data_IF_696862378663
#
_entry.id   IF_696862378663
#
_cell.length_a   1.000
_cell.length_b   1.000
_cell.length_c   1.000
_cell.angle_alpha   90.00
_cell.angle_beta   90.00
_cell.angle_gamma   90.00
#
_symmetry.space_group_name_H-M   'P 1'
#
loop_
_entity.id
_entity.type
_entity.pdbx_description
1 polymer ?
#
# COMPACT_ATOMS: atom_id res chain seq x y z
N UNK A 1 8.33 0.77 9.47
CA UNK A 1 9.47 0.73 8.45
C UNK A 1 10.98 1.81 8.90
N UNK A 2 11.83 1.37 9.39
CA UNK A 2 12.94 2.43 9.90
C UNK A 2 13.02 3.24 8.41
N UNK A 3 14.25 4.07 8.27
CA UNK A 3 14.57 5.07 7.70
C UNK A 3 15.52 4.19 6.22
N UNK A 4 16.08 3.12 6.74
CA UNK A 4 17.11 2.55 6.38
C UNK A 4 16.40 1.41 5.19
N UNK A 5 15.19 0.71 5.73
CA UNK A 5 14.47 -0.46 4.83
C UNK A 5 13.79 0.55 4.29
N UNK A 6 12.77 1.58 4.58
CA UNK A 6 11.97 2.60 3.56
C UNK A 6 12.76 2.93 2.33
N UNK A 7 13.89 3.68 2.61
CA UNK A 7 15.26 3.99 1.50
C UNK A 7 15.57 2.95 0.65
N UNK A 8 15.69 1.54 1.07
CA UNK A 8 16.16 0.67 0.05
C UNK A 8 14.50 0.25 -0.46
N UNK A 9 13.52 -0.13 -0.31
CA UNK A 9 12.89 -0.17 -0.67
C UNK A 9 12.21 0.93 -1.94
N UNK A 10 12.38 2.16 -1.61
CA UNK A 10 12.07 3.26 -2.47
C UNK A 10 12.83 3.07 -3.26
N UNK A 11 14.01 2.85 -3.31
CA UNK A 11 15.53 2.69 -4.58
C UNK A 11 15.07 1.28 -5.24
N UNK A 12 15.26 0.60 -4.70
CA UNK A 12 15.18 -1.19 -5.48
C UNK A 12 14.02 -1.27 -5.80
N UNK A 13 12.60 -0.93 -5.60
CA UNK A 13 11.15 -1.62 -5.63
C UNK A 13 10.44 -0.29 -6.13
N UNK A 14 10.37 0.56 -5.86
CA UNK A 14 9.06 1.99 -6.47
C UNK A 14 10.05 2.76 -8.04
N UNK A 15 11.39 3.07 -7.63
CA UNK A 15 11.34 3.47 -8.51
C UNK A 15 11.88 2.78 -9.88
N UNK A 16 12.36 1.56 -9.85
CA UNK A 16 11.94 0.88 -11.32
C UNK A 16 11.12 0.64 -11.81
N UNK A 17 9.11 0.89 -10.82
CA UNK A 17 8.57 0.40 -11.19
C UNK A 17 7.88 1.84 -11.83
N UNK A 18 8.37 3.14 -11.11
CA UNK A 18 7.98 4.25 -12.02
C UNK A 18 8.65 5.29 -13.50
N UNK A 19 9.95 4.35 -13.26
CA UNK A 19 10.94 4.40 -14.52
C UNK A 19 9.93 4.04 -15.63
N UNK A 20 9.39 2.90 -15.72
CA UNK A 20 8.58 2.46 -16.86
C UNK A 20 7.14 2.47 -16.84
N UNK A 21 6.69 4.00 -16.64
CA UNK A 21 5.36 4.23 -16.45
C UNK A 21 5.60 5.67 -16.94
N UNK A 22 5.03 6.18 -17.72
CA UNK A 22 4.75 7.19 -18.93
C UNK A 22 4.10 8.50 -18.03
N UNK A 23 4.47 9.94 -18.25
CA UNK A 23 3.61 10.88 -18.05
C UNK A 23 4.27 11.23 -16.59
N UNK A 24 3.92 12.23 -15.79
CA UNK A 24 3.85 12.71 -14.64
C UNK A 24 3.80 11.89 -13.77
N UNK A 25 4.59 11.43 -12.56
CA UNK A 25 4.99 10.81 -11.52
C UNK A 25 4.49 11.31 -10.47
N UNK A 26 3.24 11.04 -9.53
CA UNK A 26 2.91 11.58 -7.64
C UNK A 26 3.48 10.06 -7.07
N UNK A 27 3.97 10.26 -6.08
CA UNK A 27 4.18 9.34 -4.90
C UNK A 27 3.69 10.29 -4.10
N UNK A 28 2.75 9.65 -2.97
CA UNK A 28 1.78 10.46 -1.96
C UNK A 28 2.25 9.54 -0.46
N UNK A 29 3.00 10.05 -0.12
CA UNK A 29 3.27 9.22 1.39
C UNK A 29 2.37 9.77 3.03
N UNK A 30 2.50 9.32 3.88
CA UNK A 30 2.14 9.65 5.34
C UNK A 30 3.30 10.68 5.66
N UNK A 31 2.99 11.57 6.58
CA UNK A 31 3.74 12.38 7.18
C UNK A 31 4.81 11.45 8.16
N UNK A 32 5.27 10.24 7.68
CA UNK A 32 6.27 9.85 8.56
C UNK A 32 7.57 9.97 8.26
N UNK A 33 8.06 10.41 9.78
CA UNK A 33 9.52 10.92 9.94
C UNK A 33 10.64 10.60 8.89
N UNK A 34 10.49 8.67 8.73
CA UNK A 34 11.44 7.76 8.42
C UNK A 34 11.05 7.56 7.26
N UNK A 35 10.00 8.58 6.20
CA UNK A 35 10.11 8.45 4.68
C UNK A 35 10.34 9.75 4.48
N UNK A 36 10.88 10.80 5.02
CA UNK A 36 11.98 12.16 4.58
C UNK A 36 13.40 11.73 5.22
N UNK A 37 13.90 11.27 3.78
CA UNK A 37 15.49 11.05 3.18
C UNK A 37 15.67 11.72 2.62
N UNK A 38 16.68 12.66 2.45
CA UNK A 38 17.55 13.15 1.84
C UNK A 38 17.82 12.47 0.11
N UNK A 39 18.16 11.09 0.63
CA UNK A 39 18.31 10.60 -0.88
C UNK A 39 17.59 9.97 -1.66
N UNK A 40 16.07 9.87 -0.93
CA UNK A 40 15.01 9.46 -1.86
C UNK A 40 14.42 10.85 -2.50
N UNK A 41 14.35 11.96 -1.72
CA UNK A 41 13.57 13.56 -2.55
C UNK A 41 15.01 13.67 -3.66
N UNK A 42 16.48 13.63 -3.04
CA UNK A 42 17.54 13.47 -4.32
C UNK A 42 16.77 12.63 -5.58
N UNK A 43 16.66 11.63 -5.69
CA UNK A 43 16.08 10.27 -6.48
C UNK A 43 14.92 10.43 -7.09
N UNK A 44 13.67 10.96 -6.25
CA UNK A 44 12.58 11.61 -6.51
C UNK A 44 12.72 12.96 -7.95
N UNK A 45 14.02 13.67 -7.48
CA UNK A 45 14.02 14.91 -8.53
C UNK A 45 15.14 14.60 -9.60
N UNK A 46 15.87 13.56 -9.56
CA UNK A 46 16.61 12.96 -10.53
C UNK A 46 15.57 12.37 -12.06
N UNK A 47 14.29 11.64 -10.90
CA UNK A 47 13.72 10.57 -12.04
C UNK A 47 12.52 11.56 -12.21
N UNK A 48 12.14 13.03 -11.66
CA UNK A 48 10.90 14.07 -12.28
C UNK A 48 9.64 13.35 -11.85
N UNK A 49 10.02 13.10 -10.29
CA UNK A 49 8.69 12.31 -9.56
C UNK A 49 8.87 13.44 -8.18
N UNK A 50 7.37 13.78 -8.13
CA UNK A 50 7.17 14.87 -7.16
C UNK A 50 6.24 14.15 -6.01
N UNK A 51 7.30 14.21 -5.10
CA UNK A 51 6.78 13.53 -4.02
C UNK A 51 6.02 14.32 -3.05
N UNK A 52 4.64 14.18 -2.34
CA UNK A 52 3.28 14.63 -1.37
C UNK A 52 3.51 14.25 -0.48
N UNK A 53 3.79 15.24 0.67
CA UNK A 53 3.42 14.34 2.11
C UNK A 53 2.05 14.96 2.47
N UNK A 54 0.92 13.76 3.02
CA UNK A 54 -0.26 14.30 3.56
C UNK A 54 -0.02 15.08 5.19
N UNK A 55 -1.05 16.06 5.42
CA UNK A 55 -0.74 16.50 6.60
C UNK A 55 -0.56 15.37 7.67
N UNK A 56 0.19 15.41 8.99
CA UNK A 56 0.09 14.74 10.43
C UNK A 56 -1.72 14.64 10.48
N UNK A 57 -1.61 12.97 11.37
CA UNK A 57 -3.13 13.08 11.59
C UNK A 57 -4.32 12.55 10.58
N UNK A 58 -4.24 13.26 9.72
CA UNK A 58 -5.00 13.32 7.89
C UNK A 58 -5.22 12.29 7.20
N UNK A 59 -4.12 11.22 7.65
CA UNK A 59 -4.25 9.55 7.17
C UNK A 59 -5.79 8.82 6.87
N UNK A 60 -6.47 8.89 7.65
CA UNK A 60 -8.04 8.99 7.96
C UNK A 60 -9.01 9.29 6.96
N UNK A 61 -8.75 10.47 6.63
CA UNK A 61 -9.41 11.80 5.78
C UNK A 61 -8.48 11.47 4.21
N UNK A 62 -7.64 11.52 3.97
CA UNK A 62 -6.47 11.91 2.87
C UNK A 62 -5.84 11.12 2.32
N UNK A 63 -5.69 9.99 2.95
CA UNK A 63 -5.26 8.23 2.52
C UNK A 63 -6.01 8.18 1.49
N UNK A 64 -5.87 7.72 0.22
CA UNK A 64 -6.78 6.93 -0.88
C UNK A 64 -6.82 5.65 -0.34
N UNK A 65 -5.84 5.00 0.02
CA UNK A 65 -5.32 3.67 0.24
C UNK A 65 -6.06 3.47 1.29
N UNK A 66 -6.61 4.27 2.65
CA UNK A 66 -7.34 3.92 3.73
C UNK A 66 -8.41 4.24 3.27
N UNK A 67 -8.84 4.72 2.70
CA UNK A 67 -10.54 5.87 2.49
C UNK A 67 -11.10 4.59 1.72
N UNK A 68 -10.09 4.14 0.80
CA UNK A 68 -10.96 3.32 -0.58
C UNK A 68 -10.65 1.68 -0.75
N UNK A 69 -8.94 1.78 -0.88
CA UNK A 69 -8.51 -0.03 -0.86
C UNK A 69 -8.41 -0.83 0.22
N UNK A 70 -8.28 -0.29 1.67
CA UNK A 70 -7.62 -0.82 2.65
C UNK A 70 -8.89 -2.23 3.19
N UNK A 71 -10.23 -1.23 2.88
CA UNK A 71 -11.86 -1.60 3.75
C UNK A 71 -11.95 -3.05 2.67
N UNK A 72 -11.79 -2.86 1.66
CA UNK A 72 -12.73 -4.33 0.49
C UNK A 72 -11.17 -5.16 1.02
N UNK A 73 -9.81 -4.94 0.86
CA UNK A 73 -8.87 -5.82 1.07
C UNK A 73 -9.21 -6.58 2.72
N UNK A 74 -9.41 -5.67 3.62
CA UNK A 74 -9.74 -6.56 4.83
C UNK A 74 -10.54 -7.09 5.42
N UNK A 75 -12.03 -6.82 4.65
CA UNK A 75 -13.05 -7.98 3.97
C UNK A 75 -13.00 -9.11 3.60
N UNK A 76 -12.00 -9.30 2.29
CA UNK A 76 -11.41 -10.36 1.74
C UNK A 76 -10.52 -11.14 2.39
N UNK A 77 -9.52 -10.46 2.82
CA UNK A 77 -8.72 -10.99 4.36
C UNK A 77 -9.49 -11.93 5.20
N UNK A 78 -10.26 -11.34 5.96
CA UNK A 78 -11.59 -11.84 7.13
C UNK A 78 -11.70 -12.82 5.79
N UNK A 79 -12.44 -12.90 4.78
CA UNK A 79 -12.77 -13.92 4.23
C UNK A 79 -12.18 -15.11 3.94
N UNK A 80 -10.98 -15.22 3.41
CA UNK A 80 -9.83 -16.14 3.68
C UNK A 80 -9.40 -16.57 4.60
N UNK A 81 -9.57 -15.90 5.88
CA UNK A 81 -9.12 -16.36 7.46
C UNK A 81 -10.33 -17.10 7.81
N UNK A 82 -11.84 -17.39 7.73
CA UNK A 82 -12.69 -17.89 7.62
C UNK A 82 -12.75 -19.28 7.17
N UNK A 83 -12.66 -19.24 5.59
CA UNK A 83 -12.39 -20.45 4.98
C UNK A 83 -11.01 -21.16 5.53
N UNK A 84 -9.97 -20.36 5.87
CA UNK A 84 -8.92 -21.49 5.86
C UNK A 84 -9.09 -21.96 7.62
N UNK A 85 -9.66 -21.61 8.61
CA UNK A 85 -10.31 -21.55 10.03
C UNK A 85 -11.39 -22.82 9.72
N UNK A 86 -11.95 -22.87 8.54
CA UNK A 86 -12.89 -24.12 9.12
C UNK A 86 -12.87 -25.67 8.35
N UNK A 87 -11.51 -25.44 7.58
CA UNK A 87 -10.54 -26.48 7.23
C UNK A 87 -9.34 -27.15 7.97
N UNK A 88 -8.17 -25.92 8.18
CA UNK A 88 -7.25 -26.50 8.49
C UNK A 88 -6.69 -25.60 9.81
N UNK A 89 -7.42 -24.54 10.13
CA UNK A 89 -6.98 -23.63 10.98
C UNK A 89 -7.74 -23.67 12.66
N UNK A 90 -8.47 -24.85 12.91
CA UNK A 90 -9.07 -25.45 13.94
C UNK A 90 -8.00 -25.48 15.14
N UNK A 91 -6.99 -25.79 14.79
CA UNK A 91 -6.33 -25.91 15.43
C UNK A 91 -5.30 -24.79 16.15
N UNK A 92 -5.03 -23.67 15.04
CA UNK A 92 -4.38 -22.82 15.44
C UNK A 92 -4.79 -21.51 15.32
N UNK A 93 -4.83 -20.38 16.54
CA UNK A 93 -5.19 -19.45 16.80
C UNK A 93 -5.30 -18.15 15.31
N UNK A 94 -4.04 -18.40 14.37
CA UNK A 94 -3.39 -17.05 13.31
C UNK A 94 -2.48 -18.15 12.52
N UNK A 95 -2.80 -17.66 11.23
CA UNK A 95 -1.84 -18.78 10.40
C UNK A 95 -0.44 -18.79 10.42
N UNK A 96 0.05 -19.58 10.04
CA UNK A 96 1.86 -19.66 10.34
C UNK A 96 2.46 -19.14 9.47
N UNK A 97 3.85 -18.55 9.63
CA UNK A 97 4.50 -17.35 8.64
C UNK A 97 4.49 -18.15 6.58
N UNK A 98 4.97 -19.53 7.04
CA UNK A 98 5.16 -20.03 5.77
C UNK A 98 3.61 -20.28 4.57
N UNK A 99 2.44 -20.30 5.47
CA UNK A 99 0.88 -19.91 5.18
C UNK A 99 0.50 -18.57 4.40
N UNK A 100 0.95 -17.63 5.70
CA UNK A 100 0.72 -16.31 5.71
C UNK A 100 0.60 -15.92 3.68
N UNK A 101 1.74 -15.71 3.10
CA UNK A 101 1.94 -14.97 1.87
C UNK A 101 0.97 -15.43 0.70
N UNK A 102 0.93 -17.28 1.08
CA UNK A 102 0.00 -17.50 0.00
C UNK A 102 -1.67 -17.46 0.19
N UNK A 103 -2.02 -17.29 1.46
CA UNK A 103 -3.46 -16.64 2.16
C UNK A 103 -3.26 -15.06 1.34
N UNK A 104 -2.38 -14.28 2.02
CA UNK A 104 -2.42 -13.21 1.33
C UNK A 104 -2.49 -12.75 0.26
N UNK A 105 -2.00 -13.61 -1.10
CA UNK A 105 -2.16 -13.53 -2.26
C UNK A 105 -3.83 -13.74 -2.68
N UNK A 106 -4.48 -14.85 -1.71
CA UNK A 106 -5.48 -15.35 -2.17
C UNK A 106 -6.72 -14.39 -2.06
N UNK A 107 -6.25 -13.49 -1.36
CA UNK A 107 -7.16 -12.58 -0.90
C UNK A 107 -6.93 -10.54 -1.58
N UNK A 108 -5.63 -10.82 -2.41
CA UNK A 108 -5.28 -9.78 -3.33
C UNK A 108 -5.54 -9.95 -4.54
N UNK A 109 -5.63 -11.28 -4.75
CA UNK A 109 -6.14 -12.38 -6.55
C UNK A 109 -7.50 -12.05 -6.21
N UNK A 110 -8.76 -12.34 -4.87
CA UNK A 110 -10.02 -11.93 -5.21
C UNK A 110 -10.72 -10.47 -4.72
N UNK A 111 -9.79 -9.24 -4.95
CA UNK A 111 -10.34 -8.14 -4.62
C UNK A 111 -10.63 -7.68 -6.12
N UNK A 112 -11.94 -7.71 -6.48
CA UNK A 112 -12.33 -6.65 -7.17
C UNK A 112 -12.32 -5.46 -7.31
N UNK A 113 -11.21 -4.85 -7.51
CA UNK A 113 -11.16 -3.48 -7.58
C UNK A 113 -11.52 -2.60 -8.97
N UNK A 114 -12.42 -2.45 -8.84
CA UNK A 114 -12.58 -1.43 -9.89
C UNK A 114 -12.27 -0.44 -10.63
N UNK A 115 -11.10 0.28 -11.17
CA UNK A 115 -11.05 1.82 -11.29
C UNK A 115 -11.62 2.54 -11.09
N UNK A 116 -12.84 2.55 -10.88
CA UNK A 116 -13.49 3.53 -10.36
C UNK A 116 -14.14 3.86 -9.06
N UNK A 117 -13.93 2.65 -8.30
CA UNK A 117 -13.23 2.65 -6.95
C UNK A 117 -12.42 3.52 -6.36
N UNK A 118 -11.45 3.02 -6.86
CA UNK A 118 -9.69 3.96 -7.10
C UNK A 118 -10.05 5.22 -7.01
N UNK A 119 -10.57 6.02 -8.50
CA UNK A 119 -10.64 7.14 -8.33
C UNK A 119 -11.72 8.01 -7.98
N UNK A 120 -12.57 7.09 -7.36
CA UNK A 120 -13.84 7.84 -6.38
C UNK A 120 -13.10 7.76 -4.65
N UNK A 121 -12.23 7.13 -4.22
CA UNK A 121 -11.17 7.50 -3.54
C UNK A 121 -10.57 8.43 -3.45
N UNK A 122 -9.73 8.73 -4.36
CA UNK A 122 -9.13 10.00 -4.87
C UNK A 122 -10.05 11.54 -4.49
N UNK A 123 -11.11 11.01 -5.36
CA UNK A 123 -12.35 12.07 -5.47
C UNK A 123 -12.54 12.88 -3.83
N UNK A 124 -12.88 11.40 -2.93
CA UNK A 124 -13.47 11.34 -1.63
C UNK A 124 -12.07 12.01 -0.59
N UNK A 125 -10.66 12.17 -1.21
CA UNK A 125 -9.73 12.72 -0.27
C UNK A 125 -9.30 13.83 -0.64
N UNK A 126 -10.39 14.05 -1.67
CA UNK A 126 -9.72 15.70 -2.54
C UNK A 126 -8.73 15.88 -2.78
N UNK A 127 -8.16 14.52 -3.47
CA UNK A 127 -7.07 14.56 -4.39
C UNK A 127 -7.72 14.04 -5.97
#
# INVERSE_FOLDING_TARGET
>A
MDSATFEDWFLNHLIPVLKKKNGRKVVIGDNLASHINKRVLNECEKHNISFIYLPPNGTHILQPLDVAYFRPLKCKWRQVLLQWNSQLGRKLSTPPKVQFPRLLKTALDSLTETKANLIAGFRKTGI
#
